data_IF_285429545828
#
_entry.id   IF_285429545828
#
_cell.length_a   1.000
_cell.length_b   1.000
_cell.length_c   1.000
_cell.angle_alpha   90.00
_cell.angle_beta   90.00
_cell.angle_gamma   90.00
#
_symmetry.space_group_name_H-M   'P 1'
#
loop_
_entity.id
_entity.type
_entity.pdbx_description
1 polymer ?
#
# COMPACT_ATOMS: atom_id res chain seq x y z
N UNK A 1 -8.81 -14.05 1.28
CA UNK A 1 -8.44 -12.55 1.61
C UNK A 1 -7.20 -12.26 0.66
N UNK A 2 -7.40 -11.24 0.70
CA UNK A 2 -5.78 -10.49 -0.20
C UNK A 2 -5.15 -9.64 0.98
N UNK A 3 -3.97 -9.18 0.63
CA UNK A 3 -3.17 -8.38 1.15
C UNK A 3 -1.73 -7.62 0.54
N UNK A 4 -1.64 -6.61 0.49
CA UNK A 4 -0.37 -5.31 -0.67
C UNK A 4 -0.19 -4.86 0.49
N UNK A 5 1.61 -5.00 0.21
CA UNK A 5 2.31 -3.94 0.74
C UNK A 5 2.50 -2.61 -0.25
N UNK A 6 2.22 -1.51 -0.33
CA UNK A 6 2.12 -0.64 -1.29
C UNK A 6 3.05 0.51 -0.54
N UNK A 7 4.08 0.77 -1.51
CA UNK A 7 5.24 1.89 -1.16
C UNK A 7 4.34 3.50 -1.22
N UNK A 8 3.91 4.14 -0.30
CA UNK A 8 3.47 5.17 0.13
C UNK A 8 3.37 6.63 -1.07
N UNK A 9 4.38 6.48 -2.07
CA UNK A 9 4.78 7.28 -2.50
C UNK A 9 4.09 7.18 -3.83
N UNK A 10 3.68 5.64 -4.06
CA UNK A 10 3.41 5.16 -5.54
C UNK A 10 1.95 5.59 -5.94
N UNK A 11 1.54 6.86 -5.45
CA UNK A 11 -0.12 7.33 -5.63
C UNK A 11 -0.80 6.61 -6.28
N UNK A 12 -0.26 6.26 -7.51
CA UNK A 12 -1.14 5.55 -8.65
C UNK A 12 -1.34 4.25 -8.52
N UNK A 13 -0.46 3.51 -7.80
CA UNK A 13 -1.05 1.51 -7.20
C UNK A 13 -2.18 2.46 -6.05
N UNK A 14 -1.80 3.33 -4.78
CA UNK A 14 -2.52 2.99 -3.49
C UNK A 14 -4.33 3.72 -4.57
N UNK A 15 -4.43 4.73 -5.34
CA UNK A 15 -5.37 4.59 -5.69
C UNK A 15 -6.12 3.59 -7.07
N UNK A 16 -5.50 2.87 -7.57
CA UNK A 16 -5.82 1.73 -8.10
C UNK A 16 -6.75 0.92 -7.39
N UNK A 17 -6.03 0.36 -5.90
CA UNK A 17 -6.01 -0.94 -5.15
C UNK A 17 -7.59 -0.57 -4.41
N UNK A 18 -7.43 0.81 -3.73
CA UNK A 18 -8.43 1.73 -3.29
C UNK A 18 -10.20 1.51 -4.30
N UNK A 19 -9.74 1.68 -5.34
CA UNK A 19 -10.77 1.49 -6.29
C UNK A 19 -11.37 0.00 -6.67
N UNK A 20 -10.17 -1.09 -6.45
CA UNK A 20 -10.21 -2.63 -6.24
C UNK A 20 -10.79 -2.76 -4.97
N UNK A 21 -11.46 -1.97 -4.17
CA UNK A 21 -11.59 -2.43 -2.96
C UNK A 21 -11.19 -2.82 -1.54
N UNK A 22 -9.70 -2.83 -2.37
CA UNK A 22 -8.86 -2.36 -0.64
C UNK A 22 -8.58 -1.48 -0.11
N UNK A 23 -8.66 -1.51 1.40
CA UNK A 23 -8.26 -0.03 2.54
C UNK A 23 -6.57 -0.20 3.12
N UNK A 24 -6.55 0.65 3.42
CA UNK A 24 -5.05 0.70 4.22
C UNK A 24 -5.21 0.61 5.66
N UNK A 25 -5.21 -0.73 6.07
CA UNK A 25 -5.13 -1.22 7.38
C UNK A 25 -3.97 -0.59 8.44
N UNK A 26 -3.07 0.08 8.07
CA UNK A 26 -1.83 0.41 8.31
C UNK A 26 -0.80 0.97 7.30
N UNK A 27 0.43 2.06 8.27
CA UNK A 27 1.34 2.26 7.63
C UNK A 27 2.54 1.87 8.31
N UNK A 28 3.69 1.20 7.62
CA UNK A 28 5.16 0.80 8.20
C UNK A 28 6.12 2.23 7.62
N UNK A 29 6.19 3.27 8.94
CA UNK A 29 7.26 4.34 8.61
C UNK A 29 8.73 3.84 7.94
N UNK A 30 8.64 4.48 7.04
CA UNK A 30 10.40 4.06 6.47
C UNK A 30 10.38 2.58 5.98
N UNK A 31 9.23 1.75 5.52
CA UNK A 31 9.54 0.56 5.38
C UNK A 31 10.03 0.38 3.61
N UNK A 32 10.43 1.20 3.05
CA UNK A 32 10.83 1.26 1.41
C UNK A 32 11.66 2.20 1.39
N UNK A 33 12.99 1.44 0.95
CA UNK A 33 14.44 2.52 0.18
C UNK A 33 13.92 2.83 -1.38
N UNK A 34 13.45 4.10 -1.91
CA UNK A 34 13.03 5.21 -2.69
C UNK A 34 14.34 5.21 -3.30
N UNK A 35 14.52 4.84 -4.69
CA UNK A 35 15.58 5.34 -5.45
C UNK A 35 16.39 6.97 -5.16
N UNK A 36 15.15 7.60 -5.21
CA UNK A 36 15.50 8.96 -5.16
C UNK A 36 14.90 10.00 -3.96
N UNK A 37 14.35 9.24 -3.31
CA UNK A 37 13.81 9.64 -1.51
C UNK A 37 13.40 9.08 -0.87
N UNK A 38 15.13 8.26 -1.10
CA UNK A 38 15.17 7.58 0.63
C UNK A 38 14.46 7.26 1.12
N UNK A 39 14.26 6.44 2.54
CA UNK A 39 13.78 5.45 3.17
C UNK A 39 12.00 6.21 3.10
N UNK A 40 11.08 5.79 2.57
CA UNK A 40 9.89 6.65 2.30
C UNK A 40 8.59 4.95 3.20
N UNK A 41 7.52 5.59 3.21
CA UNK A 41 6.52 4.96 4.07
C UNK A 41 5.86 3.71 3.03
N UNK A 42 5.27 2.71 3.52
CA UNK A 42 4.94 1.71 2.94
C UNK A 42 3.28 1.42 3.11
N UNK A 43 2.22 1.64 2.61
CA UNK A 43 0.76 0.93 3.52
C UNK A 43 0.45 -0.58 3.37
N UNK A 44 0.09 -1.07 4.28
CA UNK A 44 -0.47 -2.49 4.98
C UNK A 44 -2.10 -2.42 4.30
N UNK A 45 -2.20 -2.53 2.76
CA UNK A 45 -3.41 -2.80 2.40
C UNK A 45 -4.51 -4.11 2.33
N UNK A 46 -5.38 -3.95 2.48
CA UNK A 46 -6.30 -5.54 2.55
C UNK A 46 -7.48 -5.64 2.33
N UNK A 47 -8.40 -6.39 1.48
CA UNK A 47 -9.28 -6.33 1.13
C UNK A 47 -9.92 -8.11 1.44
N UNK A 48 -11.38 -8.20 1.93
CA UNK A 48 -11.72 -9.67 2.52
C UNK A 48 -12.47 -10.11 1.13
N UNK A 49 -11.98 -11.06 0.47
CA UNK A 49 -12.58 -12.08 -0.62
C UNK A 49 -13.44 -13.19 -0.06
N UNK A 50 -14.73 -12.87 -0.94
CA UNK A 50 -16.09 -13.20 -0.48
C UNK A 50 -15.92 -14.71 -1.12
N UNK A 51 -16.22 -15.73 -0.72
CA UNK A 51 -16.54 -17.08 -1.03
C UNK A 51 -17.08 -17.65 -1.83
#
# INVERSE_FOLDING_TARGET
>A
MQYNLVVATNEGAVRLWQKLGFYIVGTLTGAFEHPKLGYVDAHIMYKTLET
#
